data_IF_455658319979
#
_entry.id   IF_455658319979
#
_cell.length_a   1.000
_cell.length_b   1.000
_cell.length_c   1.000
_cell.angle_alpha   90.00
_cell.angle_beta   90.00
_cell.angle_gamma   90.00
#
_symmetry.space_group_name_H-M   'P 1'
#
loop_
_entity.id
_entity.type
_entity.pdbx_description
1 polymer ?
#
# COMPACT_ATOMS: atom_id res chain seq x y z
N UNK A 1 48.65 13.26 0.14
CA UNK A 1 47.60 14.19 0.10
C UNK A 1 46.81 13.95 -1.35
N UNK A 2 45.64 12.50 -1.17
CA UNK A 2 44.79 12.52 -2.16
C UNK A 2 43.48 12.80 -1.98
N UNK A 3 42.68 13.58 -2.80
CA UNK A 3 41.42 13.99 -2.40
C UNK A 3 40.45 13.23 -3.13
N UNK A 4 40.31 11.69 -2.07
CA UNK A 4 39.41 10.47 -2.62
C UNK A 4 37.80 10.39 -1.36
N UNK A 5 37.83 11.79 -0.98
CA UNK A 5 36.90 11.88 0.24
C UNK A 5 35.80 12.28 -0.09
N UNK A 6 35.67 13.29 -1.23
CA UNK A 6 34.48 13.68 -2.03
C UNK A 6 33.40 12.81 -3.05
N UNK A 7 33.99 11.93 -3.66
CA UNK A 7 32.76 11.42 -4.37
C UNK A 7 32.52 10.33 -3.91
N UNK A 8 33.00 10.00 -3.04
CA UNK A 8 31.59 8.73 -1.86
C UNK A 8 30.44 9.27 -1.83
N UNK A 9 30.46 10.13 -1.12
CA UNK A 9 28.92 10.90 -0.53
C UNK A 9 28.36 11.26 -1.52
N UNK A 10 28.87 11.44 -3.00
CA UNK A 10 27.69 11.93 -3.76
C UNK A 10 27.62 9.86 -4.13
N UNK A 11 28.01 9.29 -4.75
CA UNK A 11 27.20 7.70 -5.11
C UNK A 11 26.10 7.28 -4.31
N UNK A 12 26.44 7.64 -2.83
CA UNK A 12 25.02 7.54 -2.24
C UNK A 12 24.04 7.98 -2.03
N UNK A 13 23.78 9.47 -2.39
CA UNK A 13 23.12 10.35 -2.84
C UNK A 13 22.15 9.93 -3.84
N UNK A 14 23.45 9.77 -4.87
CA UNK A 14 23.29 8.76 -6.15
C UNK A 14 22.05 7.53 -5.82
N UNK A 15 22.67 6.72 -4.35
CA UNK A 15 21.73 5.20 -4.51
C UNK A 15 20.70 5.85 -4.27
N UNK A 16 20.81 6.52 -3.27
CA UNK A 16 19.09 6.63 -2.19
C UNK A 16 18.16 7.26 -3.58
N UNK A 17 18.47 8.82 -4.03
CA UNK A 17 17.58 8.81 -5.18
C UNK A 17 17.38 7.74 -6.09
N UNK A 18 17.95 6.99 -6.55
CA UNK A 18 18.30 5.15 -7.61
C UNK A 18 16.47 4.79 -6.33
N UNK A 19 16.62 4.14 -5.51
CA UNK A 19 16.01 3.41 -4.98
C UNK A 19 14.68 4.35 -4.78
N UNK A 20 14.53 5.87 -4.05
CA UNK A 20 13.02 6.41 -4.05
C UNK A 20 12.74 6.43 -5.70
N UNK A 21 13.39 6.72 -6.52
CA UNK A 21 12.78 6.96 -8.12
C UNK A 21 12.17 5.91 -8.76
N UNK A 22 13.13 4.61 -8.29
CA UNK A 22 12.80 3.37 -8.88
C UNK A 22 11.38 2.77 -9.43
N UNK A 23 10.65 2.88 -8.28
CA UNK A 23 9.10 2.10 -8.38
C UNK A 23 8.67 3.36 -9.81
N UNK A 24 8.41 4.25 -9.41
CA UNK A 24 7.91 5.76 -10.18
C UNK A 24 8.77 5.37 -12.08
N UNK A 25 9.76 4.89 -11.80
CA UNK A 25 10.45 4.55 -13.34
C UNK A 25 9.65 3.48 -13.82
N UNK A 26 9.97 2.19 -13.21
CA UNK A 26 9.40 0.82 -13.40
C UNK A 26 7.98 1.15 -13.54
N UNK A 27 6.96 1.73 -13.02
CA UNK A 27 5.47 1.91 -13.33
C UNK A 27 5.61 2.53 -14.66
N UNK A 28 6.22 3.50 -15.03
CA UNK A 28 6.56 4.24 -16.47
C UNK A 28 6.48 3.72 -17.34
N UNK A 29 7.60 2.84 -17.05
CA UNK A 29 8.38 2.00 -18.22
C UNK A 29 7.48 0.34 -18.57
N UNK A 30 7.10 -0.31 -17.87
CA UNK A 30 6.21 -1.45 -17.86
C UNK A 30 4.72 -1.06 -18.12
N UNK A 31 4.19 -0.20 -17.24
CA UNK A 31 2.51 -0.19 -17.09
C UNK A 31 1.88 -0.50 -18.67
N UNK A 32 2.77 0.08 -19.91
CA UNK A 32 1.87 -0.12 -21.09
C UNK A 32 1.92 -1.54 -21.59
N UNK A 33 3.34 -1.98 -21.04
CA UNK A 33 3.39 -3.63 -21.92
C UNK A 33 2.81 -4.38 -20.56
N UNK A 34 2.69 -4.23 -19.41
CA UNK A 34 2.23 -5.15 -18.50
C UNK A 34 0.28 -5.02 -18.83
N UNK A 35 -0.30 -4.10 -19.28
CA UNK A 35 -1.54 -3.84 -19.46
C UNK A 35 -1.66 -4.35 -20.69
N UNK A 36 -1.40 -4.72 -22.04
CA UNK A 36 -1.10 -5.20 -23.09
C UNK A 36 -1.03 -6.70 -22.91
N UNK A 37 -0.38 -7.27 -21.59
CA UNK A 37 0.09 -8.73 -21.28
C UNK A 37 -1.22 -9.26 -20.54
N UNK A 38 -1.87 -8.25 -19.65
CA UNK A 38 -2.36 -8.96 -18.65
C UNK A 38 -4.08 -8.69 -19.26
N UNK A 39 -4.17 -7.95 -20.26
CA UNK A 39 -5.39 -7.96 -21.31
C UNK A 39 -5.11 -9.16 -21.92
N UNK A 40 -4.63 -9.15 -22.31
CA UNK A 40 -4.42 -10.19 -23.66
C UNK A 40 -4.65 -11.58 -23.07
N UNK A 41 -4.17 -12.12 -21.77
CA UNK A 41 -4.13 -12.83 -20.92
C UNK A 41 -5.50 -12.98 -20.02
N UNK A 42 -6.23 -12.09 -19.57
CA UNK A 42 -7.10 -12.01 -19.15
C UNK A 42 -8.38 -12.36 -20.40
N UNK A 43 -8.76 -11.66 -21.68
CA UNK A 43 -9.31 -11.88 -22.39
C UNK A 43 -8.96 -13.58 -23.11
N UNK A 44 -7.91 -14.18 -22.86
CA UNK A 44 -7.91 -15.34 -23.62
C UNK A 44 -8.39 -16.48 -22.23
N UNK A 45 -8.34 -16.14 -21.16
CA UNK A 45 -8.92 -16.96 -20.06
C UNK A 45 -10.44 -16.82 -19.33
N UNK A 46 -10.89 -15.49 -20.39
CA UNK A 46 -12.74 -15.42 -20.07
C UNK A 46 -13.41 -16.01 -20.57
N UNK A 47 -12.41 -16.98 -21.64
CA UNK A 47 -13.05 -17.84 -22.44
C UNK A 47 -14.21 -18.89 -21.55
N UNK A 48 -13.41 -19.05 -20.10
CA UNK A 48 -14.01 -20.31 -19.36
C UNK A 48 -14.90 -19.22 -17.78
N UNK A 49 -15.69 -19.14 -18.14
CA UNK A 49 -16.56 -19.60 -16.24
C UNK A 49 -15.53 -18.75 -15.27
N UNK A 50 -15.46 -17.66 -15.32
CA UNK A 50 -14.65 -17.39 -13.98
C UNK A 50 -15.40 -16.21 -13.15
N UNK A 51 -16.73 -16.24 -13.13
CA UNK A 51 -17.39 -15.21 -12.09
C UNK A 51 -17.20 -16.20 -10.80
N UNK A 52 -16.67 -15.65 -10.28
CA UNK A 52 -16.30 -15.93 -8.54
C UNK A 52 -17.33 -16.22 -7.51
N UNK A 53 -17.94 -16.61 -6.63
CA UNK A 53 -19.26 -16.67 -6.19
C UNK A 53 -19.58 -14.98 -5.69
N UNK A 54 -18.91 -14.98 -5.14
CA UNK A 54 -18.99 -13.47 -4.46
C UNK A 54 -18.56 -12.44 -5.17
N UNK A 55 -18.72 -11.99 -6.70
CA UNK A 55 -18.74 -11.27 -8.03
C UNK A 55 -19.89 -11.32 -8.26
N UNK A 56 -20.76 -12.70 -8.27
CA UNK A 56 -21.74 -12.98 -8.48
C UNK A 56 -22.58 -12.22 -7.91
N UNK A 57 -22.83 -12.68 -6.60
CA UNK A 57 -23.30 -12.16 -5.42
C UNK A 57 -23.76 -10.64 -5.66
N UNK A 58 -22.70 -9.21 -5.56
CA UNK A 58 -22.52 -8.37 -5.82
C UNK A 58 -23.10 -8.06 -7.16
N UNK A 59 -23.17 -8.95 -8.91
CA UNK A 59 -23.77 -8.51 -9.51
C UNK A 59 -25.37 -8.56 -9.72
N UNK A 60 -25.37 -9.79 -8.65
CA UNK A 60 -26.89 -9.89 -8.33
C UNK A 60 -27.33 -8.76 -7.45
N UNK A 61 -27.10 -8.14 -6.52
CA UNK A 61 -27.12 -7.60 -5.64
C UNK A 61 -27.67 -6.18 -6.16
N UNK A 62 -26.78 -5.52 -6.70
CA UNK A 62 -27.05 -4.16 -8.07
C UNK A 62 -28.09 -4.36 -8.67
N UNK A 63 -28.31 -5.73 -9.28
CA UNK A 63 -29.25 -6.34 -10.01
C UNK A 63 -30.61 -5.70 -9.75
N UNK A 64 -30.88 -6.56 -8.06
CA UNK A 64 -31.95 -6.77 -7.31
C UNK A 64 -32.52 -5.12 -6.76
N UNK A 65 -31.05 -4.17 -6.63
CA UNK A 65 -31.65 -2.88 -6.22
C UNK A 65 -32.07 -2.20 -7.58
N UNK A 66 -31.20 -1.91 -8.80
CA UNK A 66 -32.02 -1.55 -10.04
C UNK A 66 -33.65 -2.22 -9.82
N UNK A 67 -34.01 -3.20 -10.36
CA UNK A 67 -35.20 -4.07 -10.22
C UNK A 67 -36.15 -3.52 -9.09
N UNK A 68 -35.52 -3.20 -8.06
CA UNK A 68 -36.43 -2.70 -7.00
C UNK A 68 -36.57 -1.09 -7.29
N UNK A 69 -35.60 -0.32 -7.50
CA UNK A 69 -35.74 1.32 -8.11
C UNK A 69 -36.76 1.41 -9.20
N UNK A 70 -36.74 0.56 -9.83
CA UNK A 70 -37.75 0.23 -10.96
C UNK A 70 -39.09 0.06 -10.40
N UNK A 71 -39.65 -0.47 -9.71
CA UNK A 71 -40.48 -1.09 -9.50
C UNK A 71 -41.55 0.13 -8.76
N UNK A 72 -40.16 0.82 -8.19
CA UNK A 72 -40.73 2.10 -7.75
C UNK A 72 -41.77 3.16 -8.98
N UNK A 73 -40.73 2.77 -9.59
CA UNK A 73 -41.04 4.31 -10.34
C UNK A 73 -42.01 4.10 -11.78
N UNK A 74 -42.16 2.46 -11.23
CA UNK A 74 -43.38 1.96 -11.98
C UNK A 74 -44.58 2.27 -11.58
N UNK A 75 -44.63 1.89 -9.66
CA UNK A 75 -45.95 2.19 -9.20
C UNK A 75 -46.02 3.85 -8.96
N UNK A 76 -45.21 4.84 -9.48
CA UNK A 76 -45.31 6.11 -9.21
C UNK A 76 -45.36 6.43 -10.54
N UNK A 77 -45.73 5.80 -11.94
CA UNK A 77 -46.03 6.36 -13.06
C UNK A 77 -46.77 4.89 -13.54
N UNK A 78 -48.19 4.64 -14.29
CA UNK A 78 -48.60 3.85 -14.92
C UNK A 78 -48.61 3.90 -15.87
N UNK A 79 -47.87 2.92 -16.04
CA UNK A 79 -46.86 2.54 -17.68
C UNK A 79 -47.39 1.51 -18.73
N UNK A 80 -47.39 1.30 -19.76
CA UNK A 80 -47.85 0.16 -20.73
C UNK A 80 -46.64 -0.67 -20.86
N UNK A 81 -47.23 -2.06 -20.60
CA UNK A 81 -46.35 -3.20 -21.14
C UNK A 81 -45.20 -3.33 -22.14
N UNK A 82 -45.15 -2.50 -23.30
CA UNK A 82 -44.61 -2.02 -24.19
C UNK A 82 -42.93 -1.34 -23.58
N UNK A 83 -42.73 -0.54 -22.11
CA UNK A 83 -41.66 -0.36 -22.24
C UNK A 83 -40.71 -1.17 -21.26
N UNK A 84 -41.78 -2.55 -20.66
CA UNK A 84 -40.88 -3.37 -20.34
C UNK A 84 -40.15 -4.19 -21.15
N UNK A 85 -40.07 -4.37 -22.23
CA UNK A 85 -39.01 -5.26 -23.37
C UNK A 85 -38.19 -4.20 -23.83
N UNK A 86 -38.47 -2.89 -23.82
CA UNK A 86 -37.30 -2.18 -24.61
C UNK A 86 -36.65 -1.56 -23.27
N UNK A 87 -36.96 -1.53 -21.90
CA UNK A 87 -36.42 -2.02 -20.69
C UNK A 87 -35.50 -3.11 -20.29
N UNK A 88 -36.30 -4.25 -20.67
CA UNK A 88 -35.23 -5.73 -20.26
C UNK A 88 -34.20 -5.37 -20.78
N UNK A 89 -33.78 -4.77 -22.30
CA UNK A 89 -33.10 -4.66 -23.41
C UNK A 89 -32.14 -3.59 -22.44
N UNK A 90 -32.53 -2.72 -21.93
CA UNK A 90 -32.04 -1.22 -21.55
C UNK A 90 -31.13 -1.94 -20.42
N UNK A 91 -31.85 -2.57 -19.42
CA UNK A 91 -31.14 -3.23 -18.12
C UNK A 91 -30.04 -4.63 -18.47
N UNK A 92 -30.11 -5.05 -19.59
CA UNK A 92 -29.44 -5.75 -20.09
C UNK A 92 -28.00 -5.02 -20.45
N UNK A 93 -28.04 -4.38 -21.22
CA UNK A 93 -27.15 -3.37 -21.93
C UNK A 93 -26.54 -2.50 -20.93
N UNK A 94 -27.22 -2.20 -19.62
CA UNK A 94 -26.46 -1.73 -18.30
C UNK A 94 -25.83 -2.41 -17.60
N UNK A 95 -25.94 -3.68 -17.44
CA UNK A 95 -25.64 -4.88 -17.08
C UNK A 95 -24.33 -5.32 -17.39
N UNK A 96 -24.72 -5.19 -18.88
CA UNK A 96 -23.32 -5.24 -19.74
C UNK A 96 -22.48 -4.29 -19.90
N UNK A 97 -22.62 -3.25 -19.51
CA UNK A 97 -21.80 -2.29 -19.37
C UNK A 97 -20.81 -2.03 -17.57
N UNK A 98 -21.97 -2.20 -16.83
CA UNK A 98 -21.42 -2.77 -14.95
C UNK A 98 -20.24 -3.97 -15.22
N UNK A 99 -20.68 -5.16 -15.90
CA UNK A 99 -19.50 -5.79 -15.75
C UNK A 99 -18.34 -5.52 -16.84
N UNK A 100 -18.55 -4.44 -17.83
CA UNK A 100 -16.92 -3.89 -18.22
C UNK A 100 -16.39 -3.17 -17.67
N UNK A 101 -17.03 -2.70 -16.88
CA UNK A 101 -16.84 -1.45 -15.96
C UNK A 101 -16.02 -2.74 -14.81
N UNK A 102 -16.47 -2.95 -14.25
CA UNK A 102 -16.18 -4.15 -13.24
C UNK A 102 -14.57 -4.87 -13.92
N UNK A 103 -14.78 -5.32 -14.79
CA UNK A 103 -13.73 -6.10 -15.37
C UNK A 103 -12.02 -5.42 -15.94
N UNK A 104 -12.65 -3.78 -16.32
CA UNK A 104 -11.41 -3.10 -16.67
C UNK A 104 -10.83 -2.44 -14.92
N UNK A 105 -11.47 -2.20 -13.97
CA UNK A 105 -11.73 -2.28 -13.06
C UNK A 105 -10.46 -3.23 -11.95
N UNK A 106 -10.74 -4.81 -12.29
CA UNK A 106 -9.93 -5.68 -11.84
C UNK A 106 -8.62 -6.22 -12.76
N UNK A 107 -9.33 -5.75 -13.96
CA UNK A 107 -7.49 -5.61 -14.81
C UNK A 107 -6.81 -4.54 -14.18
N UNK A 108 -7.02 -3.45 -13.98
CA UNK A 108 -6.19 -2.42 -13.49
C UNK A 108 -5.64 -2.69 -11.88
N UNK A 109 -6.75 -3.37 -11.30
CA UNK A 109 -5.79 -3.60 -10.06
C UNK A 109 -4.94 -4.82 -10.03
N UNK A 110 -5.23 -5.92 -10.82
CA UNK A 110 -3.96 -7.10 -11.47
C UNK A 110 -3.04 -6.09 -11.63
N UNK A 111 -3.21 -5.23 -12.79
CA UNK A 111 -1.95 -4.42 -13.13
C UNK A 111 -1.63 -3.98 -12.04
N UNK A 112 -1.65 -3.11 -11.75
CA UNK A 112 -1.09 -2.22 -10.06
C UNK A 112 -0.45 -3.36 -9.16
N UNK A 113 -1.32 -4.60 -8.79
CA UNK A 113 -0.55 -4.92 -7.94
C UNK A 113 0.75 -5.72 -8.26
N UNK A 114 0.78 -6.80 -9.66
CA UNK A 114 1.91 -6.99 -10.71
C UNK A 114 2.58 -6.10 -10.57
N UNK A 115 3.08 -4.75 -10.87
CA UNK A 115 3.66 -3.86 -11.35
C UNK A 115 4.47 -3.52 -10.18
N UNK A 116 3.86 -3.43 -8.63
CA UNK A 116 4.56 -3.24 -7.15
C UNK A 116 4.81 -4.15 -6.99
N UNK A 117 4.88 -5.74 -7.29
CA UNK A 117 5.79 -6.91 -6.85
C UNK A 117 6.59 -7.24 -7.90
N UNK A 118 6.80 -6.70 -9.11
CA UNK A 118 8.02 -6.30 -10.14
C UNK A 118 9.10 -5.52 -9.35
N UNK A 119 8.38 -4.24 -9.42
CA UNK A 119 9.60 -3.39 -8.17
C UNK A 119 9.89 -3.87 -6.97
N UNK A 120 9.33 -4.70 -5.78
CA UNK A 120 9.66 -5.20 -5.02
C UNK A 120 10.73 -6.09 -5.20
N UNK A 121 10.49 -6.88 -6.24
CA UNK A 121 11.86 -7.56 -7.10
C UNK A 121 12.94 -7.51 -7.42
N UNK A 122 12.99 -6.04 -8.10
CA UNK A 122 13.95 -5.19 -8.75
C UNK A 122 14.49 -5.00 -7.81
N UNK A 123 14.18 -4.17 -6.44
CA UNK A 123 14.71 -3.39 -5.19
C UNK A 123 15.05 -4.33 -4.48
N UNK A 124 14.42 -5.61 -4.17
CA UNK A 124 14.94 -6.29 -3.44
C UNK A 124 16.51 -6.93 -3.86
N UNK A 125 16.24 -7.34 -5.25
CA UNK A 125 17.40 -7.76 -5.97
C UNK A 125 18.66 -6.62 -5.64
N UNK A 126 18.17 -5.87 -6.43
CA UNK A 126 19.06 -4.29 -6.19
C UNK A 126 19.83 -4.23 -4.80
N UNK A 127 19.30 -4.14 -3.80
CA UNK A 127 19.83 -3.92 -2.67
C UNK A 127 20.40 -5.16 -1.92
N UNK A 128 20.13 -6.63 -2.63
CA UNK A 128 21.36 -7.28 -2.32
C UNK A 128 22.71 -7.34 -3.03
N UNK A 129 22.38 -6.97 -4.56
CA UNK A 129 23.86 -6.34 -5.29
C UNK A 129 24.39 -5.29 -4.57
N UNK A 130 23.78 -4.62 -4.27
CA UNK A 130 24.14 -3.02 -3.64
C UNK A 130 24.88 -3.16 -2.24
N UNK A 131 25.34 -4.52 -1.67
CA UNK A 131 25.37 -4.72 -0.33
C UNK A 131 26.84 -3.55 0.39
N UNK A 132 27.81 -3.97 -0.54
CA UNK A 132 28.42 -2.95 -0.25
C UNK A 132 28.29 -1.14 0.26
N UNK A 133 27.19 -0.93 -0.60
CA UNK A 133 26.92 0.52 -0.32
C UNK A 133 25.96 0.79 1.00
N UNK A 134 24.91 -0.47 1.34
CA UNK A 134 24.49 -0.39 2.66
C UNK A 134 24.87 -1.00 3.70
N UNK A 135 26.62 -1.47 3.30
CA UNK A 135 27.39 -1.81 4.67
C UNK A 135 28.41 -0.29 4.89
N UNK A 136 28.83 0.58 4.05
CA UNK A 136 29.09 1.49 3.99
C UNK A 136 27.53 2.86 4.73
N UNK A 137 26.42 2.90 4.35
CA UNK A 137 25.64 3.29 4.60
C UNK A 137 25.46 3.02 6.37
N UNK A 138 25.67 1.82 6.61
CA UNK A 138 25.90 1.40 8.01
C UNK A 138 26.38 1.86 8.61
N UNK A 139 27.84 1.47 8.53
CA UNK A 139 28.75 2.42 9.05
C UNK A 139 28.90 3.96 8.91
N UNK A 140 28.41 5.04 8.05
CA UNK A 140 28.19 6.01 8.18
C UNK A 140 27.28 6.40 9.44
N UNK A 141 25.90 5.93 9.54
CA UNK A 141 25.12 5.74 10.14
C UNK A 141 25.58 6.18 11.43
N UNK A 142 26.33 5.14 11.45
CA UNK A 142 26.80 4.58 12.81
C UNK A 142 27.92 5.92 13.15
N UNK A 143 28.53 6.13 12.52
CA UNK A 143 29.56 7.15 12.79
C UNK A 143 29.11 8.59 13.04
N UNK A 144 28.04 8.69 12.57
CA UNK A 144 26.88 9.97 12.91
C UNK A 144 26.28 9.51 14.09
N UNK A 145 26.03 8.35 14.57
CA UNK A 145 25.36 8.29 15.86
C UNK A 145 26.70 8.49 16.55
N UNK A 146 27.32 7.79 16.76
CA UNK A 146 28.54 7.50 17.47
C UNK A 146 28.89 8.98 18.01
N UNK A 147 29.41 9.75 17.04
CA UNK A 147 29.63 11.46 17.21
C UNK A 147 28.68 12.47 17.92
N UNK A 148 27.13 11.93 18.20
CA UNK A 148 26.33 12.49 19.01
C UNK A 148 26.56 12.06 20.32
N UNK A 149 26.37 13.36 21.36
CA UNK A 149 26.08 13.02 22.75
C UNK A 149 25.10 11.85 23.38
N UNK A 150 25.59 11.12 23.92
CA UNK A 150 24.34 10.55 24.55
C UNK A 150 22.80 11.02 25.07
N UNK A 151 22.69 11.84 25.34
CA UNK A 151 21.81 12.89 25.80
C UNK A 151 21.17 13.17 24.23
N UNK A 152 21.57 13.42 23.39
CA UNK A 152 21.13 13.56 21.76
C UNK A 152 20.63 12.56 21.31
N UNK A 153 21.46 11.31 21.76
CA UNK A 153 21.08 9.87 20.86
C UNK A 153 20.07 9.38 21.72
N UNK A 154 19.92 10.11 22.75
CA UNK A 154 18.23 9.36 23.28
C UNK A 154 17.27 10.06 23.07
N UNK A 155 17.35 11.44 23.26
CA UNK A 155 16.33 12.43 22.37
C UNK A 155 16.04 12.33 20.85
N UNK A 156 16.86 12.21 20.12
CA UNK A 156 16.75 11.41 19.03
C UNK A 156 15.77 9.91 18.54
N UNK A 157 16.47 9.28 19.13
CA UNK A 157 15.52 7.65 19.25
C UNK A 157 14.00 8.26 19.65
N UNK A 158 14.07 8.88 20.80
CA UNK A 158 12.75 9.09 21.76
C UNK A 158 11.60 10.56 20.48
N UNK A 159 12.47 10.87 19.80
CA UNK A 159 11.63 12.27 18.90
C UNK A 159 11.05 11.02 17.51
N UNK A 160 12.16 10.40 17.08
CA UNK A 160 11.40 9.56 15.88
C UNK A 160 10.41 8.61 16.24
N UNK A 161 10.97 8.00 17.37
CA UNK A 161 10.03 7.22 17.88
C UNK A 161 7.89 7.38 18.35
N UNK A 162 8.12 9.03 18.66
CA UNK A 162 7.06 9.75 18.83
C UNK A 162 6.39 10.01 17.69
N UNK A 163 7.26 10.42 16.58
CA UNK A 163 6.62 11.19 15.15
C UNK A 163 6.39 9.69 14.17
N UNK A 164 6.89 8.55 14.39
CA UNK A 164 6.71 7.37 13.30
C UNK A 164 5.19 6.97 14.38
N UNK A 165 5.47 6.54 15.69
CA UNK A 165 4.59 5.72 16.32
C UNK A 165 3.13 6.28 17.05
N UNK A 166 3.79 7.99 17.30
CA UNK A 166 2.60 8.35 18.23
C UNK A 166 1.42 8.48 18.18
N UNK A 167 0.46 8.31 18.74
CA UNK A 167 -0.61 7.70 18.43
C UNK A 167 -1.88 8.81 18.03
N UNK A 168 -1.67 9.95 17.20
CA UNK A 168 -1.94 11.44 17.20
C UNK A 168 -3.27 11.08 16.51
N UNK A 169 -3.62 9.96 15.75
CA UNK A 169 -5.05 10.01 15.71
C UNK A 169 -5.65 8.49 14.83
N UNK A 170 -6.58 8.04 15.54
CA UNK A 170 -7.29 6.70 14.93
C UNK A 170 -7.12 6.95 13.44
N UNK A 171 -7.73 8.34 13.03
CA UNK A 171 -8.13 8.89 11.58
C UNK A 171 -6.90 8.89 10.89
N UNK A 172 -5.66 8.73 11.33
CA UNK A 172 -4.17 9.10 10.64
C UNK A 172 -3.80 7.42 9.98
N UNK A 173 -4.03 6.39 10.96
CA UNK A 173 -3.87 4.82 10.62
C UNK A 173 -4.89 4.29 9.73
N UNK A 174 -6.19 5.45 9.87
CA UNK A 174 -7.70 4.51 9.00
C UNK A 174 -7.01 5.19 7.78
N UNK A 175 -6.71 6.52 7.00
CA UNK A 175 -5.71 6.98 5.96
C UNK A 175 -4.91 5.96 5.35
N UNK A 176 -3.58 5.31 6.52
CA UNK A 176 -2.28 5.31 5.96
C UNK A 176 -3.31 3.68 5.21
N UNK A 177 -3.98 2.75 6.64
CA UNK A 177 -4.36 1.64 6.07
C UNK A 177 -5.23 1.57 4.92
N UNK A 178 -6.26 2.15 4.69
CA UNK A 178 -6.98 2.65 3.57
C UNK A 178 -6.45 2.40 2.43
N UNK A 179 -5.19 3.80 2.48
CA UNK A 179 -4.32 4.00 1.18
C UNK A 179 -3.92 2.71 0.62
N UNK A 180 -2.68 1.87 1.52
CA UNK A 180 -2.75 0.46 1.05
C UNK A 180 -3.72 -0.60 1.04
N UNK A 181 -4.68 -0.47 1.39
CA UNK A 181 -5.65 -1.82 1.12
C UNK A 181 -6.02 -1.28 0.01
N UNK A 182 -6.38 -0.10 -0.42
CA UNK A 182 -6.83 -0.03 -1.81
C UNK A 182 -6.17 -0.20 -3.18
N UNK A 183 -4.52 -0.15 -2.47
CA UNK A 183 -3.55 0.02 -3.50
C UNK A 183 -3.30 -1.54 -3.96
N UNK A 184 -3.65 -2.18 -3.00
CA UNK A 184 -3.64 -3.81 -3.31
C UNK A 184 -5.19 -4.26 -3.85
N UNK A 185 -5.89 -3.28 -3.96
CA UNK A 185 -7.07 -3.56 -4.87
C UNK A 185 -8.36 -4.74 -3.69
N UNK A 186 -8.13 -4.80 -2.42
CA UNK A 186 -8.98 -5.35 -2.18
C UNK A 186 -10.33 -4.86 -1.88
N UNK A 187 -11.57 -5.64 -1.71
CA UNK A 187 -12.91 -4.68 -1.53
C UNK A 187 -12.87 -4.39 -0.36
N UNK A 188 -13.74 -3.11 -0.33
CA UNK A 188 -13.56 -2.00 1.00
C UNK A 188 -14.21 -2.69 2.35
N UNK A 189 -13.66 -3.33 2.76
CA UNK A 189 -14.36 -3.82 4.29
C UNK A 189 -14.04 -3.29 5.72
N UNK A 190 -15.39 -2.43 6.41
CA UNK A 190 -14.74 -1.12 6.98
C UNK A 190 -14.53 -2.40 8.43
N UNK A 191 -15.04 -3.43 8.68
CA UNK A 191 -14.53 -4.27 9.70
C UNK A 191 -13.15 -4.96 9.77
N UNK A 192 -12.57 -4.74 8.84
CA UNK A 192 -11.27 -5.27 8.50
C UNK A 192 -10.33 -4.32 8.81
N UNK A 193 -10.20 -3.13 8.22
CA UNK A 193 -10.17 -1.78 8.15
C UNK A 193 -10.04 -1.40 9.54
N UNK A 194 -11.02 -0.95 10.21
CA UNK A 194 -11.25 -0.73 11.41
C UNK A 194 -10.69 -1.85 12.96
N UNK A 195 -10.95 -3.26 12.61
CA UNK A 195 -9.89 -4.27 13.36
C UNK A 195 -8.41 -4.09 13.20
N UNK A 196 -7.53 -3.53 11.96
CA UNK A 196 -6.46 -3.32 12.00
C UNK A 196 -5.73 -1.92 12.43
N UNK A 197 -6.80 -0.68 12.00
CA UNK A 197 -5.96 0.42 12.66
C UNK A 197 -6.37 0.15 14.27
N UNK A 198 -6.95 -0.47 15.04
CA UNK A 198 -7.63 -0.95 16.62
C UNK A 198 -5.96 -1.55 16.71
N UNK A 199 -5.63 -2.43 16.31
CA UNK A 199 -4.84 -3.79 16.29
C UNK A 199 -3.28 -3.07 16.24
N UNK A 200 -3.01 -2.82 15.00
CA UNK A 200 -1.50 -2.85 14.15
C UNK A 200 -1.00 -1.56 14.97
N UNK A 201 -1.45 -0.76 15.42
CA UNK A 201 -0.64 0.39 15.93
C UNK A 201 -0.10 0.21 17.72
N UNK A 202 -0.95 -0.28 18.32
CA UNK A 202 -0.48 -0.92 19.19
C UNK A 202 0.45 -2.11 19.11
N UNK A 203 0.50 -3.12 18.48
CA UNK A 203 1.52 -4.24 18.28
C UNK A 203 2.65 -3.68 18.07
N UNK A 204 2.60 -2.51 17.00
CA UNK A 204 3.99 -1.44 16.35
C UNK A 204 4.47 -0.52 17.79
N UNK A 205 3.70 0.08 18.58
CA UNK A 205 4.08 0.38 19.53
C UNK A 205 5.06 -0.78 20.59
N UNK A 206 4.65 -1.69 21.06
CA UNK A 206 5.11 -2.95 21.24
C UNK A 206 6.35 -3.18 21.25
N UNK A 207 6.82 -3.66 19.67
CA UNK A 207 7.93 -3.73 19.08
C UNK A 207 8.87 -3.30 18.94
N UNK A 208 8.61 -2.01 18.52
CA UNK A 208 9.42 -0.53 18.75
C UNK A 208 10.21 -0.37 19.81
N UNK A 209 9.15 -0.38 21.25
CA UNK A 209 9.70 0.02 22.38
C UNK A 209 10.73 -1.12 22.74
N UNK A 210 10.56 -2.54 22.68
CA UNK A 210 11.10 -3.53 23.06
C UNK A 210 12.42 -3.54 22.61
N UNK A 211 12.23 -2.94 20.64
CA UNK A 211 13.84 -3.11 19.77
C UNK A 211 14.70 -1.91 20.46
N UNK A 212 13.80 -0.76 20.66
CA UNK A 212 14.10 0.79 21.33
C UNK A 212 15.02 0.12 22.83
N UNK A 213 14.80 -0.52 23.72
CA UNK A 213 15.03 -1.30 24.74
C UNK A 213 16.80 -2.04 24.59
N UNK A 214 16.25 -3.36 23.43
CA UNK A 214 17.33 -3.80 23.24
C UNK A 214 18.67 -3.41 22.84
N UNK A 215 18.41 -2.39 21.95
CA UNK A 215 19.46 -1.61 21.31
C UNK A 215 19.84 -0.55 22.16
N UNK A 216 19.48 0.05 22.89
CA UNK A 216 19.78 1.00 23.81
C UNK A 216 20.60 -0.03 24.70
N UNK A 217 20.28 -1.19 25.56
CA UNK A 217 20.89 -1.97 26.71
C UNK A 217 22.62 -2.47 25.86
N UNK A 218 22.19 -2.67 24.29
CA UNK A 218 23.50 -2.65 23.21
C UNK A 218 24.45 -1.81 23.18
N UNK A 219 24.00 -0.28 24.00
CA UNK A 219 24.46 0.68 23.15
C UNK A 219 25.61 1.47 24.60
N UNK A 220 24.76 1.44 25.62
CA UNK A 220 25.24 1.62 27.14
C UNK A 220 24.37 1.58 28.08
N UNK A 221 24.74 0.89 28.85
CA UNK A 221 23.82 0.91 30.16
C UNK A 221 23.19 2.51 30.65
N UNK A 222 24.05 3.30 30.32
CA UNK A 222 23.83 4.73 31.09
C UNK A 222 22.44 5.24 30.21
N UNK A 223 22.37 4.85 28.64
CA UNK A 223 21.33 5.45 27.80
C UNK A 223 20.02 4.81 28.32
N UNK A 224 19.89 3.61 28.38
CA UNK A 224 18.56 2.98 29.25
C UNK A 224 17.97 3.78 30.14
N UNK A 225 19.17 4.53 31.60
CA UNK A 225 18.57 4.85 32.48
C UNK A 225 18.35 6.22 31.86
N UNK A 226 18.96 7.29 31.02
CA UNK A 226 18.42 8.57 30.77
C UNK A 226 17.01 8.39 29.76
N UNK A 227 16.97 7.21 29.60
CA UNK A 227 15.52 7.22 28.04
C UNK A 227 14.72 6.88 28.97
N UNK A 228 14.64 6.04 30.32
CA UNK A 228 13.35 6.06 30.80
C UNK A 228 12.85 7.43 31.79
N UNK A 229 14.58 8.37 31.97
CA UNK A 229 14.16 9.60 33.10
C UNK A 229 13.23 10.55 32.27
N UNK A 230 13.86 10.08 31.25
CA UNK A 230 13.14 10.99 30.40
C UNK A 230 11.24 11.09 29.13
N UNK A 231 11.38 9.41 29.22
CA UNK A 231 9.52 8.91 29.29
C UNK A 231 8.90 8.70 30.12
N UNK A 232 9.47 8.90 31.43
CA UNK A 232 8.89 8.79 32.71
C UNK A 232 8.01 10.35 32.60
#
# INVERSE_FOLDING_TARGET
MTKKSASIPLRYLSFLVFVVFLPRWITLSFNKSLESWVTNWWNTRQSETFLNDIQEKSILEKFIELEELFLLDEMVKEFPERHLQKFRMGLHKETIQLIKIHDEDHIHTILHFSTNLICFVILSAYSILGNEELVFLNSWVQEFLYNLSDTIKAFSILLVTDLCIGFHSPHGWELMIGYVYNDFGFFHNDQIISGLVSTFPVILDTIFKYWIFLYLNRVSPSLVVIYHSMND
#
